data_IF_855918407728
#
_entry.id   IF_855918407728
#
_cell.length_a   1.000
_cell.length_b   1.000
_cell.length_c   1.000
_cell.angle_alpha   90.00
_cell.angle_beta   90.00
_cell.angle_gamma   90.00
#
_symmetry.space_group_name_H-M   'P 1'
#
loop_
_entity.id
_entity.type
_entity.pdbx_description
1 polymer ?
#
# COMPACT_ATOMS: atom_id res chain seq x y z
N UNK A 1 0.61 130.44 -73.57
CA UNK A 1 0.28 128.88 -73.35
C UNK A 1 -0.09 128.97 -71.99
N UNK A 2 -1.50 128.66 -71.84
CA UNK A 2 -2.08 127.96 -70.74
C UNK A 2 -2.06 126.72 -70.45
N UNK A 3 -1.42 126.63 -68.72
CA UNK A 3 -1.61 125.43 -68.53
C UNK A 3 -2.72 124.85 -67.72
N UNK A 4 -3.48 123.64 -68.36
CA UNK A 4 -4.82 123.08 -68.04
C UNK A 4 -4.39 122.24 -66.17
N UNK A 5 -5.41 122.88 -65.83
CA UNK A 5 -5.42 122.22 -64.12
C UNK A 5 -6.04 120.54 -64.22
N UNK A 6 -5.01 119.95 -63.67
CA UNK A 6 -5.64 118.18 -63.60
C UNK A 6 -6.90 118.30 -62.87
N UNK A 7 -8.06 117.36 -63.25
CA UNK A 7 -8.85 117.29 -62.02
C UNK A 7 -8.57 116.41 -61.04
N UNK A 8 -8.76 116.66 -59.80
CA UNK A 8 -8.89 116.39 -58.49
C UNK A 8 -9.98 114.71 -58.34
N UNK A 9 -9.75 113.22 -58.24
CA UNK A 9 -10.50 112.44 -58.28
C UNK A 9 -11.18 112.50 -56.90
N UNK A 10 -12.39 112.47 -56.29
CA UNK A 10 -12.45 112.05 -54.78
C UNK A 10 -12.08 110.87 -54.54
N UNK A 11 -11.27 110.88 -53.30
CA UNK A 11 -10.82 109.53 -52.17
C UNK A 11 -11.62 108.74 -52.41
N UNK A 12 -12.21 107.87 -53.05
CA UNK A 12 -12.82 106.48 -52.15
C UNK A 12 -12.81 106.45 -50.61
N UNK A 13 -14.03 105.92 -50.08
CA UNK A 13 -13.59 105.64 -48.92
C UNK A 13 -13.23 103.86 -48.31
N UNK A 14 -12.27 103.90 -48.30
CA UNK A 14 -11.64 102.68 -47.35
C UNK A 14 -13.00 101.64 -46.76
N UNK A 15 -12.30 100.41 -47.59
CA UNK A 15 -13.35 99.03 -47.38
C UNK A 15 -13.04 98.94 -46.09
N UNK A 16 -14.12 98.47 -45.59
CA UNK A 16 -13.46 97.61 -44.18
C UNK A 16 -13.29 96.59 -44.23
N UNK A 17 -12.25 96.57 -43.58
CA UNK A 17 -11.32 95.37 -43.37
C UNK A 17 -11.90 93.99 -43.19
N UNK A 18 -12.39 92.78 -44.01
CA UNK A 18 -12.91 91.88 -43.08
C UNK A 18 -11.97 91.28 -42.58
N UNK A 19 -12.76 90.42 -41.01
CA UNK A 19 -11.78 90.27 -40.15
C UNK A 19 -11.07 89.00 -40.35
N UNK A 20 -10.13 88.58 -40.48
CA UNK A 20 -8.98 88.21 -40.93
C UNK A 20 -9.72 86.53 -39.64
N UNK A 21 -10.06 85.80 -40.29
CA UNK A 21 -10.63 84.19 -40.45
C UNK A 21 -9.82 83.72 -39.49
N UNK A 22 -9.27 83.39 -38.16
CA UNK A 22 -7.92 82.68 -37.39
C UNK A 22 -7.71 81.41 -38.53
N UNK A 23 -6.41 81.66 -39.03
CA UNK A 23 -6.16 79.86 -39.79
C UNK A 23 -5.96 79.03 -39.14
N UNK A 24 -7.08 78.20 -38.65
CA UNK A 24 -6.62 77.17 -37.75
C UNK A 24 -5.59 76.30 -38.85
N UNK A 25 -4.67 76.07 -38.09
CA UNK A 25 -3.70 75.28 -38.40
C UNK A 25 -4.16 73.99 -38.68
N UNK A 26 -4.66 73.41 -39.60
CA UNK A 26 -5.55 72.22 -39.68
C UNK A 26 -4.06 71.07 -40.21
N UNK A 27 -2.78 71.85 -40.49
CA UNK A 27 -1.43 70.92 -40.45
C UNK A 27 -1.30 70.52 -38.79
N UNK A 28 -1.32 71.21 -37.96
CA UNK A 28 -1.20 70.66 -36.62
C UNK A 28 -1.75 69.74 -36.18
N UNK A 29 -2.94 69.80 -36.46
CA UNK A 29 -3.63 68.70 -36.04
C UNK A 29 -4.05 67.17 -36.44
N UNK A 30 -3.42 67.41 -37.86
CA UNK A 30 -3.61 66.87 -38.82
C UNK A 30 -2.17 65.75 -38.11
N UNK A 31 -0.97 66.18 -37.90
CA UNK A 31 -0.12 66.17 -37.64
C UNK A 31 -0.32 65.53 -36.18
N UNK A 32 -0.70 65.84 -35.28
CA UNK A 32 -0.82 65.28 -34.16
C UNK A 32 -1.55 64.12 -34.49
N UNK A 33 -2.31 64.06 -35.32
CA UNK A 33 -3.56 62.62 -35.41
C UNK A 33 -2.56 62.00 -35.90
N UNK A 34 -1.60 61.73 -36.67
CA UNK A 34 -1.12 60.61 -37.50
C UNK A 34 0.35 60.49 -36.78
N UNK A 35 0.60 61.30 -35.77
CA UNK A 35 1.72 61.26 -34.66
C UNK A 35 1.24 60.33 -33.75
N UNK A 36 -0.31 60.28 -33.15
CA UNK A 36 -0.78 59.62 -32.58
C UNK A 36 -1.35 57.87 -32.75
N UNK A 37 -1.63 58.16 -34.49
CA UNK A 37 -1.94 56.88 -35.25
C UNK A 37 -0.69 56.02 -35.04
N UNK A 38 0.39 56.64 -35.17
CA UNK A 38 1.85 56.01 -35.99
C UNK A 38 2.00 55.32 -34.20
N UNK A 39 1.86 55.94 -33.04
CA UNK A 39 1.93 55.57 -31.91
C UNK A 39 1.48 54.84 -31.70
N UNK A 40 0.16 54.26 -31.75
CA UNK A 40 -0.70 53.53 -31.38
C UNK A 40 -0.32 52.18 -32.35
N UNK A 41 0.27 52.13 -34.10
CA UNK A 41 0.32 51.14 -34.55
C UNK A 41 1.90 50.55 -33.79
N UNK A 42 2.53 51.20 -33.56
CA UNK A 42 3.99 50.55 -32.90
C UNK A 42 3.84 50.16 -31.45
N UNK A 43 2.77 50.70 -30.47
CA UNK A 43 2.27 50.15 -29.27
C UNK A 43 1.63 49.01 -29.18
N UNK A 44 0.57 48.68 -30.72
CA UNK A 44 -0.16 47.62 -31.03
C UNK A 44 1.09 46.70 -31.72
N UNK A 45 2.15 46.78 -32.57
CA UNK A 45 3.29 45.68 -32.61
C UNK A 45 3.45 45.34 -31.50
N UNK A 46 4.10 45.66 -30.23
CA UNK A 46 4.61 45.45 -29.02
C UNK A 46 4.30 44.09 -28.57
N UNK A 47 4.91 42.89 -28.47
CA UNK A 47 4.32 41.65 -27.68
C UNK A 47 5.43 40.81 -26.51
N UNK A 48 4.51 40.73 -25.37
CA UNK A 48 5.54 39.14 -25.24
C UNK A 48 5.09 38.44 -25.05
N UNK A 49 6.47 37.45 -25.00
CA UNK A 49 5.96 35.76 -24.25
C UNK A 49 6.65 35.11 -23.42
N UNK A 50 5.73 34.41 -22.72
CA UNK A 50 5.93 34.00 -21.32
C UNK A 50 7.01 32.84 -21.39
N UNK A 51 8.23 32.84 -20.20
CA UNK A 51 9.19 31.86 -20.16
C UNK A 51 8.24 30.47 -20.07
N UNK A 52 8.75 29.24 -21.24
CA UNK A 52 8.30 28.01 -21.23
C UNK A 52 7.51 27.92 -22.42
N UNK A 53 6.91 29.40 -23.18
CA UNK A 53 6.54 29.37 -24.13
C UNK A 53 6.92 29.50 -25.66
N UNK A 54 6.78 29.47 -26.75
CA UNK A 54 7.66 29.85 -28.28
C UNK A 54 6.34 30.61 -28.85
N UNK A 55 7.05 31.62 -29.57
CA UNK A 55 5.46 32.46 -30.12
C UNK A 55 5.80 31.84 -31.65
N UNK A 56 4.67 31.60 -31.94
CA UNK A 56 4.73 31.08 -33.42
C UNK A 56 4.12 31.94 -34.24
N UNK A 57 4.75 32.84 -35.14
CA UNK A 57 4.19 34.18 -35.77
C UNK A 57 3.58 33.65 -37.34
N UNK A 58 2.67 34.59 -37.19
CA UNK A 58 1.89 33.69 -38.83
C UNK A 58 1.59 35.43 -39.65
N UNK A 59 1.69 35.06 -40.70
CA UNK A 59 1.67 36.59 -41.31
C UNK A 59 0.66 35.98 -42.55
N UNK A 60 -0.27 36.60 -42.50
CA UNK A 60 -1.34 36.25 -43.44
C UNK A 60 -2.01 34.43 -43.44
N UNK A 61 -1.38 34.41 -42.45
CA UNK A 61 -1.65 32.53 -41.93
C UNK A 61 -0.90 31.01 -42.23
N UNK A 62 0.39 32.30 -43.05
CA UNK A 62 1.12 30.67 -42.82
C UNK A 62 2.19 31.40 -42.15
N UNK A 63 2.71 30.21 -41.61
CA UNK A 63 3.51 30.44 -40.02
C UNK A 63 5.32 31.00 -40.97
N UNK A 64 5.61 32.21 -40.51
CA UNK A 64 6.97 32.41 -40.93
C UNK A 64 7.65 31.81 -39.94
N UNK A 65 7.85 32.15 -38.84
CA UNK A 65 8.99 31.95 -37.87
C UNK A 65 8.08 31.30 -36.27
N UNK A 66 9.58 30.93 -35.39
CA UNK A 66 9.38 31.10 -34.03
C UNK A 66 9.95 31.63 -33.57
N UNK A 67 9.10 32.07 -32.37
CA UNK A 67 10.63 33.14 -31.80
C UNK A 67 10.15 33.22 -30.12
N UNK A 68 11.61 32.95 -29.42
CA UNK A 68 11.54 32.34 -27.99
C UNK A 68 11.25 33.29 -27.33
N UNK A 69 11.00 33.20 -26.15
CA UNK A 69 10.20 33.87 -24.99
C UNK A 69 10.92 35.82 -24.46
N UNK A 70 10.49 36.38 -24.59
CA UNK A 70 10.80 38.00 -24.25
C UNK A 70 9.62 38.63 -25.22
N UNK A 71 10.63 39.90 -25.30
CA UNK A 71 9.85 41.10 -26.47
C UNK A 71 9.86 40.96 -27.13
N UNK A 72 8.78 40.93 -28.19
CA UNK A 72 9.23 41.27 -29.92
C UNK A 72 8.25 41.96 -30.51
N UNK A 73 8.43 42.42 -31.78
CA UNK A 73 7.91 43.14 -32.82
C UNK A 73 7.60 42.43 -33.92
N UNK A 74 5.92 42.56 -33.71
CA UNK A 74 5.24 42.01 -35.17
C UNK A 74 4.29 42.97 -35.64
N UNK A 75 4.70 43.07 -36.79
CA UNK A 75 3.87 44.28 -38.13
C UNK A 75 2.01 43.95 -37.83
N UNK A 76 1.32 45.09 -36.95
CA UNK A 76 -0.02 44.51 -36.47
C UNK A 76 -0.90 44.80 -37.93
N UNK A 77 -2.07 44.04 -37.52
CA UNK A 77 -2.80 43.38 -38.75
C UNK A 77 -2.49 42.32 -39.51
N UNK A 78 -0.62 42.09 -40.31
CA UNK A 78 -0.40 41.11 -40.50
C UNK A 78 -0.28 40.22 -39.87
N UNK A 79 0.69 40.10 -39.43
CA UNK A 79 1.00 39.56 -38.28
C UNK A 79 0.88 38.82 -37.11
N UNK A 80 -0.04 37.81 -37.10
CA UNK A 80 -1.23 36.70 -35.66
C UNK A 80 0.27 35.86 -35.00
N UNK A 81 0.29 36.05 -33.90
CA UNK A 81 1.02 35.07 -32.69
C UNK A 81 0.35 34.46 -31.65
N UNK A 82 0.18 32.71 -31.97
CA UNK A 82 0.05 32.09 -30.86
C UNK A 82 1.15 31.62 -30.30
N UNK A 83 1.15 31.36 -29.06
CA UNK A 83 1.50 31.10 -28.00
C UNK A 83 1.99 29.32 -27.82
N UNK A 84 3.28 28.86 -27.85
CA UNK A 84 2.67 27.69 -27.76
C UNK A 84 3.39 26.89 -26.61
N UNK A 85 3.48 26.26 -25.87
CA UNK A 85 4.35 25.27 -24.69
C UNK A 85 5.04 24.51 -24.96
N UNK A 86 6.28 24.73 -24.57
CA UNK A 86 7.36 23.78 -24.79
C UNK A 86 7.90 22.97 -23.39
N UNK A 87 7.16 23.12 -22.17
CA UNK A 87 7.30 22.40 -21.06
C UNK A 87 7.30 20.88 -21.32
N UNK A 88 7.47 20.57 -19.99
CA UNK A 88 6.54 19.28 -19.87
C UNK A 88 5.16 18.89 -19.31
N UNK A 89 4.64 18.77 -20.26
CA UNK A 89 3.11 17.83 -20.81
C UNK A 89 2.77 16.47 -19.86
N UNK A 90 2.01 15.96 -18.89
CA UNK A 90 1.68 14.99 -18.80
C UNK A 90 0.31 14.59 -19.65
N UNK A 91 0.05 13.69 -20.30
CA UNK A 91 -1.15 12.79 -21.00
C UNK A 91 -1.10 11.38 -19.95
N UNK A 92 -2.44 12.00 -19.95
CA UNK A 92 -3.39 10.57 -19.10
C UNK A 92 -4.42 10.29 -19.84
N UNK A 93 -3.80 9.06 -20.01
CA UNK A 93 -5.65 8.04 -21.10
C UNK A 93 -5.92 6.76 -20.33
N UNK A 94 -6.84 6.51 -20.12
CA UNK A 94 -7.38 5.14 -19.82
C UNK A 94 -7.60 4.29 -20.61
N UNK A 95 -7.09 3.15 -21.07
CA UNK A 95 -7.76 2.14 -21.85
C UNK A 95 -7.95 0.65 -21.35
N UNK A 96 -8.74 -0.10 -22.32
CA UNK A 96 -9.08 -1.75 -21.96
C UNK A 96 -8.11 -2.36 -23.18
N UNK A 97 -7.32 -2.94 -22.31
CA UNK A 97 -6.51 -3.91 -23.09
C UNK A 97 -6.25 -5.58 -22.54
N UNK A 98 -6.28 -6.09 -23.68
CA UNK A 98 -6.71 -7.84 -23.69
C UNK A 98 -5.43 -8.13 -22.88
N UNK A 99 -5.36 -8.89 -22.10
CA UNK A 99 -4.10 -9.66 -20.92
C UNK A 99 -3.79 -10.88 -22.36
N UNK A 100 -2.74 -11.84 -22.33
CA UNK A 100 -2.75 -13.42 -22.25
C UNK A 100 -3.51 -14.10 -22.09
N UNK A 101 -4.12 -14.01 -20.93
CA UNK A 101 -5.38 -15.07 -20.16
C UNK A 101 -6.68 -14.19 -21.21
N UNK A 102 -7.06 -13.90 -21.81
CA UNK A 102 -7.88 -13.11 -22.38
C UNK A 102 -9.04 -12.34 -21.41
N UNK A 103 -8.04 -11.92 -20.88
CA UNK A 103 -9.15 -11.28 -19.77
C UNK A 103 -8.64 -9.46 -20.13
N UNK A 104 -9.91 -8.33 -20.49
CA UNK A 104 -10.08 -7.12 -20.65
C UNK A 104 -9.56 -6.23 -19.60
N UNK A 105 -8.88 -5.92 -19.19
CA UNK A 105 -7.92 -5.24 -18.33
C UNK A 105 -8.08 -3.44 -18.22
N UNK A 106 -8.45 -3.07 -17.32
CA UNK A 106 -8.78 -0.87 -17.46
C UNK A 106 -7.34 -0.59 -17.01
N UNK A 107 -6.78 -0.46 -17.87
CA UNK A 107 -5.33 0.37 -17.87
C UNK A 107 -5.36 2.22 -17.78
N UNK A 108 -4.36 2.66 -16.78
CA UNK A 108 -4.48 4.30 -16.87
C UNK A 108 -2.68 4.14 -16.96
N UNK A 109 -2.73 5.02 -18.22
CA UNK A 109 -1.14 5.16 -18.12
C UNK A 109 -0.90 6.75 -18.70
N UNK A 110 0.08 7.32 -17.97
CA UNK A 110 0.21 8.59 -17.55
C UNK A 110 1.68 8.76 -18.78
N UNK A 111 2.00 9.37 -19.87
CA UNK A 111 3.21 10.04 -20.24
C UNK A 111 3.58 11.19 -20.23
N UNK A 112 4.73 11.37 -19.75
CA UNK A 112 5.22 12.39 -19.83
C UNK A 112 6.32 13.02 -20.79
N UNK A 113 5.54 14.21 -21.80
CA UNK A 113 6.59 14.59 -22.88
C UNK A 113 6.62 16.08 -23.57
N UNK A 114 7.76 16.56 -23.53
CA UNK A 114 7.56 17.56 -24.41
C UNK A 114 7.75 17.68 -25.79
N UNK A 115 7.82 19.01 -26.07
CA UNK A 115 8.12 19.68 -27.81
C UNK A 115 9.39 19.63 -27.32
N UNK A 116 10.43 19.20 -29.15
CA UNK A 116 11.72 19.89 -29.04
C UNK A 116 11.45 21.37 -29.89
N UNK A 117 12.11 22.43 -29.21
CA UNK A 117 11.79 23.93 -29.43
C UNK A 117 12.30 23.66 -30.89
N UNK A 118 12.98 22.89 -31.61
CA UNK A 118 13.39 23.12 -33.20
C UNK A 118 12.80 22.40 -34.31
N UNK A 119 11.98 21.73 -33.70
CA UNK A 119 10.34 21.17 -34.06
C UNK A 119 8.74 21.33 -34.32
N UNK A 120 8.91 22.58 -33.35
CA UNK A 120 7.25 23.14 -33.16
C UNK A 120 6.77 24.29 -34.12
N UNK A 121 7.63 24.24 -35.32
CA UNK A 121 7.14 24.82 -36.17
C UNK A 121 6.67 23.59 -37.04
N UNK A 122 7.15 22.59 -37.23
CA UNK A 122 6.59 21.54 -38.42
C UNK A 122 5.40 20.75 -37.33
N UNK A 123 5.69 20.74 -36.68
CA UNK A 123 4.40 20.14 -35.45
C UNK A 123 3.12 20.79 -35.73
N UNK A 124 3.23 22.64 -35.43
CA UNK A 124 2.17 23.58 -35.44
C UNK A 124 2.01 23.04 -37.24
N UNK A 125 2.47 23.29 -37.88
CA UNK A 125 2.34 23.43 -39.48
C UNK A 125 1.18 22.16 -39.65
N UNK A 126 1.27 20.66 -39.34
CA UNK A 126 1.18 19.55 -39.30
C UNK A 126 0.28 19.44 -38.67
N UNK A 127 0.29 20.08 -37.06
CA UNK A 127 -1.35 19.52 -35.99
C UNK A 127 -2.30 20.89 -35.90
N UNK A 128 -1.74 21.97 -35.63
CA UNK A 128 -1.69 23.09 -35.27
C UNK A 128 -2.28 23.11 -33.90
N UNK A 129 -2.35 22.45 -32.92
CA UNK A 129 -2.52 22.64 -31.49
C UNK A 129 -2.12 21.26 -31.02
N UNK A 130 -0.92 21.80 -29.61
CA UNK A 130 -0.62 20.46 -28.70
C UNK A 130 -1.79 19.28 -28.17
N UNK A 131 -3.23 19.95 -28.16
CA UNK A 131 -4.30 19.44 -27.82
C UNK A 131 -4.84 18.00 -28.92
N UNK A 132 -4.80 18.54 -30.11
CA UNK A 132 -4.85 17.74 -31.67
C UNK A 132 -3.74 17.14 -31.77
N UNK A 133 -2.55 17.20 -31.72
CA UNK A 133 -1.51 16.24 -31.92
C UNK A 133 -1.19 15.13 -30.33
N UNK A 134 -2.18 15.27 -29.28
CA UNK A 134 -2.49 14.38 -28.61
C UNK A 134 -3.29 13.32 -28.47
N UNK A 135 -4.21 13.85 -29.46
CA UNK A 135 -5.69 13.16 -29.98
C UNK A 135 -5.12 12.48 -31.03
N UNK A 136 -4.60 12.73 -31.91
CA UNK A 136 -4.40 12.45 -33.34
C UNK A 136 -2.79 11.25 -33.17
N UNK A 137 -1.92 11.54 -32.56
CA UNK A 137 -0.52 11.00 -32.54
C UNK A 137 -0.55 10.38 -31.16
N UNK A 138 -0.75 10.96 -30.26
CA UNK A 138 -0.04 10.38 -29.03
C UNK A 138 -0.91 9.10 -28.39
N UNK A 139 -2.37 9.19 -28.45
CA UNK A 139 -3.65 8.71 -28.05
C UNK A 139 -3.35 7.50 -28.63
N UNK A 140 -3.95 7.33 -30.05
CA UNK A 140 -3.46 6.39 -31.02
C UNK A 140 -2.32 5.35 -30.48
N UNK A 141 -1.46 6.01 -30.66
CA UNK A 141 0.21 5.16 -30.78
C UNK A 141 0.47 4.95 -29.13
N UNK A 142 0.03 5.36 -28.46
CA UNK A 142 -0.52 4.42 -26.70
C UNK A 142 -0.30 3.72 -26.82
N UNK A 143 -2.16 3.92 -27.52
CA UNK A 143 -2.87 2.63 -27.28
C UNK A 143 -2.51 1.88 -27.88
N UNK A 144 -2.06 1.77 -29.45
CA UNK A 144 -0.91 -0.05 -29.50
C UNK A 144 -0.43 -0.24 -29.09
N UNK A 145 0.63 0.58 -28.57
CA UNK A 145 1.61 0.37 -27.57
C UNK A 145 1.52 -0.54 -26.29
N UNK A 146 0.40 0.43 -25.34
CA UNK A 146 0.06 -0.65 -24.42
C UNK A 146 -0.61 -1.69 -24.24
N UNK A 147 -1.39 -1.67 -25.69
CA UNK A 147 -2.29 -3.03 -26.02
C UNK A 147 -1.51 -4.41 -26.15
N UNK A 148 -0.63 -3.70 -27.39
CA UNK A 148 0.81 -4.80 -27.63
C UNK A 148 1.29 -5.65 -27.03
N UNK A 149 1.95 -4.92 -25.92
CA UNK A 149 2.50 -4.92 -25.05
C UNK A 149 1.93 -6.15 -24.35
N UNK A 150 0.60 -5.53 -23.89
CA UNK A 150 -0.21 -6.31 -22.34
C UNK A 150 -0.64 -7.52 -23.06
N UNK A 151 -0.75 -7.51 -24.30
CA UNK A 151 -1.32 -8.96 -24.69
C UNK A 151 -0.29 -10.45 -25.01
N UNK A 152 1.10 -9.66 -24.23
CA UNK A 152 2.36 -10.63 -24.23
C UNK A 152 2.27 -11.05 -23.10
N UNK A 153 1.21 -10.26 -21.88
CA UNK A 153 1.45 -10.94 -20.58
C UNK A 153 0.25 -11.35 -19.51
N UNK A 154 0.37 -12.30 -19.17
CA UNK A 154 -0.38 -12.62 -18.24
C UNK A 154 -0.87 -11.75 -16.98
N UNK A 155 -2.09 -11.67 -16.52
CA UNK A 155 -2.59 -11.00 -15.55
C UNK A 155 -1.57 -10.89 -13.87
N UNK A 156 -0.81 -12.07 -13.57
CA UNK A 156 0.09 -12.67 -12.49
C UNK A 156 1.03 -12.01 -12.96
N UNK A 157 1.72 -12.28 -14.02
CA UNK A 157 2.79 -11.45 -14.55
C UNK A 157 2.81 -9.86 -14.55
N UNK A 158 1.78 -8.77 -15.16
CA UNK A 158 1.61 -7.71 -14.85
C UNK A 158 1.49 -7.48 -13.51
N UNK A 159 1.50 -8.16 -12.50
CA UNK A 159 1.46 -7.75 -11.08
C UNK A 159 2.88 -7.88 -10.43
N UNK A 160 3.20 -9.41 -10.87
CA UNK A 160 4.72 -9.53 -9.98
C UNK A 160 5.99 -8.67 -10.98
N UNK A 161 5.93 -8.50 -12.40
CA UNK A 161 6.84 -7.59 -13.03
C UNK A 161 6.41 -6.49 -13.69
N UNK A 162 5.71 -5.62 -13.14
CA UNK A 162 5.23 -4.24 -13.03
C UNK A 162 6.28 -3.33 -13.68
N UNK A 163 7.30 -3.55 -13.01
CA UNK A 163 8.62 -2.53 -14.33
C UNK A 163 9.01 -3.22 -15.38
N UNK A 164 9.43 -4.47 -15.36
CA UNK A 164 9.42 -5.24 -16.65
C UNK A 164 8.45 -5.05 -18.14
N UNK A 165 6.87 -4.81 -17.40
CA UNK A 165 6.23 -4.36 -18.39
C UNK A 165 5.69 -2.51 -18.66
N UNK A 166 6.47 -1.98 -17.50
CA UNK A 166 6.44 -0.32 -17.68
C UNK A 166 7.45 0.04 -18.91
N UNK A 167 8.36 -0.80 -18.70
CA UNK A 167 9.93 -0.57 -19.40
C UNK A 167 9.85 -0.72 -20.92
N UNK A 168 9.01 -1.86 -21.04
CA UNK A 168 8.69 -2.56 -22.36
C UNK A 168 7.58 -1.44 -23.41
N UNK A 169 6.20 -1.15 -22.55
CA UNK A 169 5.78 -0.30 -22.63
C UNK A 169 6.02 1.29 -23.85
N UNK A 170 6.95 1.47 -22.42
CA UNK A 170 7.72 3.16 -22.61
C UNK A 170 8.73 2.62 -24.48
N UNK A 171 9.52 1.27 -24.22
CA UNK A 171 10.27 1.25 -25.59
C UNK A 171 9.26 1.42 -26.95
N UNK A 172 8.23 0.02 -26.29
CA UNK A 172 7.46 -0.11 -27.50
C UNK A 172 5.99 1.60 -27.98
N UNK A 173 5.99 2.48 -27.07
CA UNK A 173 5.46 3.49 -27.65
C UNK A 173 6.80 4.57 -28.14
N UNK A 174 7.83 4.44 -27.38
CA UNK A 174 9.22 5.45 -27.96
C UNK A 174 9.01 5.02 -29.36
N UNK A 175 9.70 4.11 -29.86
CA UNK A 175 10.15 3.54 -31.09
C UNK A 175 8.93 3.81 -32.47
N UNK A 176 7.12 4.40 -31.79
CA UNK A 176 6.29 4.62 -32.37
C UNK A 176 6.27 6.37 -32.98
N UNK A 177 7.00 6.83 -31.68
CA UNK A 177 6.91 8.36 -31.63
C UNK A 177 7.84 9.17 -32.55
N UNK A 178 7.55 9.84 -33.23
CA UNK A 178 8.45 11.14 -34.57
C UNK A 178 9.30 11.49 -33.73
N UNK A 179 10.42 12.38 -34.54
CA UNK A 179 11.31 12.42 -33.66
C UNK A 179 11.35 14.25 -33.06
N UNK A 180 10.23 14.76 -33.39
CA UNK A 180 9.50 15.53 -32.86
C UNK A 180 9.70 16.47 -31.52
N UNK A 181 9.22 15.07 -30.59
CA UNK A 181 9.00 14.98 -28.84
C UNK A 181 10.16 14.15 -28.29
N UNK A 182 10.06 14.69 -27.04
CA UNK A 182 11.10 13.81 -26.17
C UNK A 182 9.92 13.54 -24.86
N UNK A 183 10.28 12.11 -24.94
CA UNK A 183 9.68 11.58 -23.98
C UNK A 183 10.38 11.75 -22.48
N UNK A 184 10.01 12.09 -21.30
CA UNK A 184 10.43 11.97 -20.35
C UNK A 184 10.20 11.23 -19.49
N UNK A 185 9.21 11.05 -19.24
CA UNK A 185 8.53 9.87 -18.68
C UNK A 185 7.23 9.30 -19.13
N UNK A 186 7.50 7.40 -18.24
CA UNK A 186 5.79 6.80 -18.58
C UNK A 186 5.61 6.38 -17.46
N UNK A 187 4.70 6.45 -16.66
CA UNK A 187 4.45 5.79 -16.18
C UNK A 187 2.52 4.92 -16.04
N UNK A 188 2.96 3.59 -15.50
CA UNK A 188 1.34 2.93 -15.80
C UNK A 188 0.77 3.15 -14.06
N UNK A 189 -0.49 3.91 -13.90
CA UNK A 189 -0.86 4.78 -12.73
C UNK A 189 -1.65 3.50 -12.21
N UNK A 190 -2.64 2.82 -12.88
CA UNK A 190 -3.15 1.77 -12.64
C UNK A 190 -3.66 0.84 -13.84
N UNK A 191 -3.98 -0.65 -13.07
CA UNK A 191 -4.21 -1.56 -13.69
C UNK A 191 -5.57 -2.23 -12.96
N UNK A 192 -6.47 -2.33 -13.18
CA UNK A 192 -7.99 -2.17 -12.73
C UNK A 192 -7.85 -3.88 -13.59
N UNK A 193 -8.40 -4.74 -12.14
CA UNK A 193 -9.30 -5.83 -12.38
C UNK A 193 -10.84 -6.34 -12.72
N UNK A 194 -12.00 -7.02 -13.87
CA UNK A 194 -13.39 -7.17 -13.41
C UNK A 194 -13.03 -7.61 -11.64
N UNK A 195 -14.23 -7.13 -11.46
CA UNK A 195 -15.06 -7.76 -9.95
C UNK A 195 -15.15 -9.31 -10.18
N UNK A 196 -15.50 -9.75 -11.12
CA UNK A 196 -15.62 -11.35 -11.17
C UNK A 196 -13.84 -12.12 -10.73
N UNK A 197 -13.35 -11.78 -11.39
CA UNK A 197 -11.95 -12.10 -11.44
C UNK A 197 -11.45 -11.92 -9.97
N UNK A 198 -11.29 -10.59 -9.67
CA UNK A 198 -11.19 -10.10 -8.54
C UNK A 198 -11.45 -11.25 -7.13
N UNK A 199 -13.29 -11.58 -7.22
CA UNK A 199 -13.61 -12.55 -6.40
C UNK A 199 -13.20 -14.05 -6.80
N UNK A 200 -13.06 -14.58 -7.95
CA UNK A 200 -12.39 -15.50 -8.05
C UNK A 200 -11.02 -15.95 -7.32
N UNK A 201 -10.04 -14.48 -7.58
CA UNK A 201 -8.80 -14.61 -6.93
C UNK A 201 -8.74 -14.43 -5.20
N UNK A 202 -9.72 -13.88 -4.66
CA UNK A 202 -10.12 -14.13 -3.45
C UNK A 202 -10.51 -15.18 -2.56
N UNK A 203 -11.71 -15.93 -3.45
CA UNK A 203 -12.02 -17.41 -3.31
C UNK A 203 -10.76 -18.23 -3.12
N UNK A 204 -10.02 -18.47 -3.91
CA UNK A 204 -8.80 -19.18 -4.36
C UNK A 204 -8.12 -18.96 -3.03
N UNK A 205 -7.67 -17.72 -2.71
CA UNK A 205 -6.80 -17.02 -1.82
C UNK A 205 -7.76 -17.98 -0.27
N UNK A 206 -8.98 -17.65 -0.23
CA UNK A 206 -9.61 -18.37 1.49
C UNK A 206 -9.53 -19.44 1.21
N UNK A 207 -9.71 -20.08 0.05
CA UNK A 207 -9.65 -21.33 -0.12
C UNK A 207 -8.19 -22.50 0.24
N UNK A 208 -7.09 -21.29 -0.24
CA UNK A 208 -5.70 -22.27 0.32
C UNK A 208 -5.62 -21.73 1.68
N UNK A 209 -6.11 -20.28 2.24
CA UNK A 209 -5.98 -20.32 3.76
C UNK A 209 -6.38 -21.02 4.87
N UNK A 210 -7.85 -21.70 4.29
CA UNK A 210 -8.48 -23.04 4.90
C UNK A 210 -7.66 -23.98 4.80
N UNK A 211 -7.21 -24.43 4.28
CA UNK A 211 -6.61 -25.91 3.49
C UNK A 211 -5.30 -25.46 4.15
N UNK A 212 -4.25 -24.84 4.14
CA UNK A 212 -3.62 -24.76 4.94
C UNK A 212 -3.53 -24.55 6.48
N UNK A 213 -5.28 -23.91 6.71
CA UNK A 213 -5.24 -23.64 8.45
C UNK A 213 -5.30 -25.40 9.23
N UNK A 214 -6.39 -26.02 7.83
CA UNK A 214 -6.45 -27.46 8.34
C UNK A 214 -5.40 -28.41 8.42
N UNK A 215 -4.28 -27.75 7.65
CA UNK A 215 -3.13 -28.86 7.73
C UNK A 215 -2.43 -28.46 9.22
N UNK A 216 -2.55 -27.67 9.61
CA UNK A 216 -1.86 -27.13 11.10
C UNK A 216 -2.47 -27.89 11.91
N UNK A 217 -3.56 -27.42 11.66
CA UNK A 217 -4.77 -28.21 13.26
C UNK A 217 -4.37 -29.62 12.66
N UNK A 218 -4.77 -30.49 11.84
CA UNK A 218 -4.33 -31.85 11.79
C UNK A 218 -2.47 -32.30 12.33
N UNK A 219 -1.86 -31.58 11.84
CA UNK A 219 -0.44 -31.47 12.33
C UNK A 219 -0.11 -31.42 14.00
N UNK A 220 -1.02 -30.38 14.71
CA UNK A 220 -1.40 -30.05 15.64
C UNK A 220 -2.04 -31.34 16.51
N UNK A 221 -2.46 -31.81 16.10
CA UNK A 221 -3.79 -33.15 17.02
C UNK A 221 -2.94 -34.52 16.96
N UNK A 222 -1.81 -34.49 15.56
CA UNK A 222 -1.14 -35.19 15.59
C UNK A 222 0.19 -35.23 16.93
N UNK A 223 0.65 -34.24 16.67
CA UNK A 223 1.53 -33.84 18.23
C UNK A 223 1.07 -34.26 19.56
N UNK A 224 -0.19 -33.37 19.26
CA UNK A 224 -1.11 -33.65 20.72
C UNK A 224 -1.40 -34.92 21.26
N UNK A 225 -1.79 -35.81 20.46
CA UNK A 225 -1.95 -37.04 20.27
C UNK A 225 -0.50 -37.71 20.63
N UNK A 226 0.29 -37.78 19.98
CA UNK A 226 1.55 -38.26 20.37
C UNK A 226 2.22 -38.05 21.26
N UNK A 227 2.35 -36.67 22.04
CA UNK A 227 2.32 -36.03 23.60
C UNK A 227 1.90 -36.92 24.40
N UNK A 228 0.43 -37.03 24.33
CA UNK A 228 -0.61 -37.53 25.33
C UNK A 228 -0.39 -38.91 25.58
N UNK A 229 -0.06 -39.90 23.74
CA UNK A 229 0.10 -41.15 24.37
C UNK A 229 1.91 -41.44 24.72
N UNK A 230 2.60 -40.67 24.46
CA UNK A 230 4.43 -40.48 25.96
C UNK A 230 4.28 -40.19 27.04
N UNK A 231 2.84 -39.21 27.35
CA UNK A 231 2.71 -39.09 28.81
C UNK A 231 1.88 -40.22 29.66
N UNK A 232 1.22 -40.61 28.84
CA UNK A 232 0.57 -42.01 29.67
C UNK A 232 1.15 -42.85 29.74
N UNK A 233 2.25 -43.08 28.39
CA UNK A 233 3.52 -44.37 28.63
C UNK A 233 4.49 -43.99 29.82
N UNK A 234 4.96 -42.65 29.61
CA UNK A 234 5.97 -42.75 30.96
C UNK A 234 5.34 -42.51 31.75
N UNK A 235 4.00 -42.39 32.42
CA UNK A 235 2.99 -42.58 33.72
C UNK A 235 3.17 -43.69 34.02
N UNK A 236 2.83 -44.75 32.98
CA UNK A 236 2.25 -46.28 33.76
C UNK A 236 3.92 -46.71 33.76
N UNK A 237 4.79 -46.40 32.82
CA UNK A 237 6.51 -46.97 33.40
C UNK A 237 7.01 -46.55 34.81
N UNK A 238 6.83 -44.82 35.37
CA UNK A 238 6.58 -44.17 36.53
C UNK A 238 5.93 -45.26 37.42
N UNK A 239 4.77 -45.48 37.25
CA UNK A 239 4.03 -46.19 38.13
C UNK A 239 4.33 -48.02 38.16
N UNK A 240 5.06 -48.92 37.60
CA UNK A 240 5.46 -49.70 37.38
C UNK A 240 6.68 -49.79 38.18
N UNK A 241 7.53 -48.80 38.09
CA UNK A 241 8.84 -48.60 38.79
C UNK A 241 8.36 -48.20 40.23
N UNK A 242 7.70 -47.76 40.18
CA UNK A 242 7.41 -47.37 42.00
C UNK A 242 6.69 -48.93 42.69
N UNK A 243 5.97 -49.60 41.93
CA UNK A 243 5.52 -50.71 42.21
C UNK A 243 6.66 -51.75 42.80
N UNK A 244 7.85 -51.73 41.33
CA UNK A 244 8.53 -52.79 41.91
C UNK A 244 9.83 -52.00 43.05
N UNK A 245 9.69 -50.73 42.97
CA UNK A 245 10.52 -50.33 43.98
C UNK A 245 10.09 -50.44 45.56
N UNK A 246 8.35 -50.66 45.36
CA UNK A 246 7.96 -50.89 46.91
C UNK A 246 8.07 -52.45 47.26
N UNK A 247 7.82 -53.17 46.06
CA UNK A 247 7.90 -54.40 46.14
C UNK A 247 9.59 -55.28 46.92
N UNK A 248 10.23 -54.53 46.56
CA UNK A 248 11.91 -54.64 46.40
C UNK A 248 11.92 -54.07 48.14
N UNK A 249 11.69 -53.13 48.35
CA UNK A 249 11.52 -52.29 50.02
C UNK A 249 10.65 -53.01 51.15
N UNK A 250 9.89 -53.55 50.57
CA UNK A 250 9.16 -54.88 51.28
C UNK A 250 9.90 -55.96 51.13
N UNK A 251 10.57 -56.67 50.16
CA UNK A 251 11.50 -57.63 50.50
C UNK A 251 12.77 -57.58 50.93
N UNK A 252 13.25 -56.04 51.20
CA UNK A 252 14.60 -55.74 51.87
C UNK A 252 14.21 -55.94 53.17
N UNK A 253 12.98 -55.62 53.84
CA UNK A 253 12.55 -54.97 55.19
C UNK A 253 12.41 -56.19 55.57
N UNK A 254 11.54 -57.34 54.69
CA UNK A 254 11.19 -59.14 55.54
C UNK A 254 12.32 -59.60 55.32
N UNK A 255 13.28 -59.60 54.77
CA UNK A 255 14.45 -60.35 54.61
C UNK A 255 15.54 -59.57 56.20
N UNK A 256 15.57 -58.38 56.08
CA UNK A 256 15.87 -57.98 57.72
C UNK A 256 15.37 -58.10 58.96
N UNK A 257 14.47 -58.37 58.97
CA UNK A 257 13.05 -58.61 60.29
C UNK A 257 13.31 -60.06 60.38
N UNK A 258 13.92 -60.73 59.36
CA UNK A 258 13.76 -62.54 59.51
C UNK A 258 14.85 -62.69 60.07
N UNK A 259 16.25 -61.94 59.28
CA UNK A 259 17.29 -62.22 59.76
C UNK A 259 17.49 -61.52 61.59
N UNK A 260 16.90 -60.36 61.26
CA UNK A 260 16.59 -59.81 62.97
C UNK A 260 16.09 -60.88 64.24
N UNK A 261 15.10 -61.16 63.67
CA UNK A 261 14.18 -62.55 64.35
C UNK A 261 14.99 -64.11 64.68
N UNK A 262 15.90 -64.32 63.24
CA UNK A 262 16.88 -65.23 63.43
C UNK A 262 17.88 -64.99 64.64
N UNK A 263 19.04 -64.04 64.67
CA UNK A 263 19.82 -63.97 65.60
C UNK A 263 19.29 -63.27 67.36
N UNK A 264 18.01 -62.97 66.85
CA UNK A 264 17.23 -63.08 68.32
C UNK A 264 16.88 -64.53 69.32
N UNK A 265 16.33 -65.11 67.79
CA UNK A 265 16.26 -66.79 68.36
C UNK A 265 17.22 -67.40 68.91
N UNK A 266 18.44 -66.93 67.94
CA UNK A 266 19.73 -67.59 68.70
C UNK A 266 20.13 -67.02 69.92
N UNK A 267 20.13 -65.61 69.93
CA UNK A 267 20.67 -65.49 71.31
C UNK A 267 19.77 -65.81 72.44
N UNK A 268 18.43 -66.08 72.33
CA UNK A 268 17.80 -66.12 73.67
C UNK A 268 17.93 -67.63 73.86
N UNK A 269 18.39 -68.64 72.81
CA UNK A 269 18.45 -69.83 72.60
C UNK A 269 19.95 -70.06 73.78
N UNK A 270 20.46 -69.43 73.54
CA UNK A 270 22.19 -69.26 74.56
C UNK A 270 21.85 -68.40 75.66
N UNK A 271 20.57 -67.86 76.11
CA UNK A 271 20.29 -67.44 77.50
C UNK A 271 18.94 -67.16 77.95
N UNK A 272 17.97 -68.36 78.10
CA UNK A 272 17.15 -68.36 78.68
C UNK A 272 16.68 -67.56 79.36
N UNK A 273 17.09 -66.47 80.43
CA UNK A 273 17.00 -65.63 81.73
C UNK A 273 16.31 -64.36 80.76
N UNK A 274 16.83 -64.13 79.42
CA UNK A 274 16.74 -63.03 78.58
C UNK A 274 15.09 -62.83 78.10
N UNK A 275 14.13 -63.95 77.92
CA UNK A 275 13.22 -64.25 77.89
C UNK A 275 11.94 -63.67 79.41
N UNK A 276 12.20 -63.99 79.96
CA UNK A 276 11.77 -63.88 81.81
C UNK A 276 11.94 -61.49 81.86
N UNK A 277 13.10 -61.93 81.64
CA UNK A 277 13.45 -60.26 81.73
C UNK A 277 12.67 -59.13 80.90
N UNK A 278 12.88 -59.60 79.41
CA UNK A 278 12.23 -58.71 78.57
C UNK A 278 10.12 -59.18 78.77
N UNK A 279 9.91 -60.16 79.41
CA UNK A 279 8.20 -60.00 79.48
C UNK A 279 8.31 -58.55 80.91
N UNK A 280 9.02 -59.18 81.65
CA UNK A 280 8.81 -57.78 82.66
C UNK A 280 9.07 -56.59 81.92
N UNK A 281 9.69 -56.30 81.39
CA UNK A 281 9.88 -54.99 80.78
C UNK A 281 9.03 -54.60 80.10
N UNK A 282 8.33 -55.45 79.23
CA UNK A 282 7.09 -55.32 78.49
C UNK A 282 6.15 -55.55 79.38
N UNK A 283 5.91 -55.17 80.49
CA UNK A 283 4.78 -55.12 81.03
C UNK A 283 4.58 -54.09 82.12
N UNK A 284 3.83 -53.49 81.63
CA UNK A 284 2.85 -51.94 82.15
C UNK A 284 2.77 -52.11 83.10
N UNK A 285 2.88 -53.49 84.41
CA UNK A 285 2.20 -53.11 85.56
C UNK A 285 0.37 -53.49 85.71
N UNK A 286 -0.05 -53.52 84.40
CA UNK A 286 -1.46 -53.83 84.43
C UNK A 286 -1.96 -54.88 84.38
N UNK A 287 -2.86 -56.17 84.95
CA UNK A 287 -3.20 -57.38 84.74
C UNK A 287 -4.07 -57.55 83.58
N UNK A 288 -4.26 -57.79 82.75
CA UNK A 288 -5.37 -58.06 81.65
C UNK A 288 -6.52 -58.72 82.20
N UNK A 289 -7.52 -57.63 82.47
CA UNK A 289 -8.72 -58.01 82.43
C UNK A 289 -9.19 -59.04 81.92
N UNK A 290 -8.63 -59.67 81.08
CA UNK A 290 -9.54 -61.24 80.54
C UNK A 290 -8.91 -62.30 80.92
N UNK A 291 -9.82 -63.05 81.67
CA UNK A 291 -8.98 -64.17 81.77
C UNK A 291 -9.82 -65.33 80.92
N UNK A 292 -9.09 -66.00 80.19
CA UNK A 292 -9.75 -67.14 79.41
C UNK A 292 -9.59 -68.26 80.16
N UNK A 293 -10.67 -68.71 80.92
CA UNK A 293 -11.12 -69.48 81.61
C UNK A 293 -11.00 -70.73 80.23
N UNK A 294 -10.74 -72.20 80.43
CA UNK A 294 -10.76 -73.63 79.36
C UNK A 294 -11.90 -73.84 80.00
N UNK A 295 -12.31 -73.93 78.74
CA UNK A 295 -13.61 -75.20 78.64
C UNK A 295 -15.00 -74.60 78.38
N UNK A 296 -15.07 -74.72 76.99
CA UNK A 296 -16.68 -75.22 76.44
C UNK A 296 -18.00 -73.96 76.86
N UNK A 297 -17.68 -73.43 75.10
CA UNK A 297 -18.95 -73.48 74.52
C UNK A 297 -19.31 -71.88 75.33
N UNK A 298 -19.15 -70.49 75.27
CA UNK A 298 -20.00 -69.58 74.56
C UNK A 298 -19.04 -68.21 74.73
N UNK A 299 -19.38 -67.80 73.15
CA UNK A 299 -18.98 -66.20 73.21
C UNK A 299 -19.73 -65.21 73.31
N UNK A 300 -19.57 -64.56 74.63
CA UNK A 300 -19.94 -63.24 75.05
C UNK A 300 -19.09 -62.43 75.05
N UNK A 301 -19.63 -61.11 74.21
CA UNK A 301 -18.64 -59.97 73.96
C UNK A 301 -19.25 -59.41 75.33
N UNK A 302 -18.16 -58.83 76.04
CA UNK A 302 -18.77 -57.80 76.80
C UNK A 302 -18.04 -56.75 76.49
N UNK A 303 -18.53 -55.50 75.86
CA UNK A 303 -18.28 -54.25 75.55
C UNK A 303 -18.04 -53.40 76.83
N UNK A 304 -17.11 -52.73 77.11
CA UNK A 304 -16.69 -51.96 77.73
C UNK A 304 -17.34 -50.45 77.32
N UNK A 305 -18.02 -49.64 78.52
CA UNK A 305 -18.74 -48.48 78.29
C UNK A 305 -17.40 -47.37 78.21
N UNK A 306 -17.28 -46.54 77.35
CA UNK A 306 -16.36 -44.92 77.29
C UNK A 306 -15.82 -44.50 75.79
N UNK A 307 -16.28 -45.14 74.46
CA UNK A 307 -15.26 -44.84 72.98
C UNK A 307 -16.65 -44.28 73.12
N UNK A 308 -16.18 -43.04 72.83
CA UNK A 308 -16.78 -41.96 72.19
C UNK A 308 -16.54 -42.44 70.56
N UNK A 309 -17.61 -42.81 69.85
CA UNK A 309 -17.83 -42.55 68.22
C UNK A 309 -17.76 -41.10 67.31
N UNK A 310 -16.80 -41.16 66.63
CA UNK A 310 -17.07 -40.01 65.83
C UNK A 310 -18.27 -40.16 64.87
N UNK A 311 -18.91 -38.81 64.74
CA UNK A 311 -20.23 -38.79 63.64
C UNK A 311 -19.91 -38.64 62.69
N UNK A 312 -20.09 -39.72 61.22
CA UNK A 312 -19.49 -39.09 60.11
C UNK A 312 -21.12 -38.31 59.84
N UNK A 313 -20.29 -37.14 59.27
CA UNK A 313 -21.49 -36.08 58.37
C UNK A 313 -21.67 -36.13 57.09
N UNK A 314 -22.60 -37.16 56.65
CA UNK A 314 -22.64 -37.50 55.45
C UNK A 314 -22.89 -35.89 54.55
N UNK A 315 -22.10 -35.27 53.74
CA UNK A 315 -22.14 -34.12 52.85
C UNK A 315 -22.94 -34.53 51.87
N UNK A 316 -24.06 -33.63 51.77
CA UNK A 316 -25.32 -33.22 50.72
C UNK A 316 -24.38 -33.18 49.65
N UNK A 317 -24.91 -33.57 48.07
CA UNK A 317 -24.65 -32.51 46.95
C UNK A 317 -25.25 -30.99 46.72
N UNK A 318 -24.12 -30.25 46.52
CA UNK A 318 -24.55 -29.27 45.66
C UNK A 318 -24.92 -29.34 44.32
N UNK A 319 -26.06 -28.76 43.75
CA UNK A 319 -26.32 -28.64 42.38
C UNK A 319 -25.32 -27.67 41.55
#
# INVERSE_FOLDING_TARGET
>A
MAKMPTPQFPKLPAMPQLPQTPSFRFGGIFALIVGLVALSIIWMGIYRIDAGHVGIVKRFGNVIDVVDPGLHLKIPYADTVEEMEVRERAFTIKLDAASQDPLELPITVTVNWLVKRNNVKDLYVQFGSLAQFEQRIIQPRLNDAVKGTTSGYTVNDLLRKRTEYRDRSQQAFAARMPDDIQITGFSVVNIGFPPEYTKAIRDKQVAREQAETERFVLERQKLTTTQVTQTAMAQRDADKARADGRAYEIKVQGEAQAEAVRILGEALAKNPLVVEYRKIERWGGVFPSTFMGGDAGASTLWSLPGGRTPSVQAGRPAQ
#
